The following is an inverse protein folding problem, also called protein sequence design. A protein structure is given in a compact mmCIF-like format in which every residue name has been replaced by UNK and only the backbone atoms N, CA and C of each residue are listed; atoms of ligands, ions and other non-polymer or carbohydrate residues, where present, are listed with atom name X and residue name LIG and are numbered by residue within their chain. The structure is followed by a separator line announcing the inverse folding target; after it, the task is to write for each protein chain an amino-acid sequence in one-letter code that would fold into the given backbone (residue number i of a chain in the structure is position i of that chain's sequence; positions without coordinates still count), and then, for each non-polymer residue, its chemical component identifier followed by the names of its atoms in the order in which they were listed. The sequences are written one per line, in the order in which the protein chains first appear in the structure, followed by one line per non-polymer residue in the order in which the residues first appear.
data_IF_252268460002
#
_entry.id   IF_252268460002
#
_cell.length_a   1.000
_cell.length_b   1.000
_cell.length_c   1.000
_cell.angle_alpha   90.00
_cell.angle_beta   90.00
_cell.angle_gamma   90.00
#
_symmetry.space_group_name_H-M   'P 1'
#
loop_
_entity.id
_entity.type
_entity.pdbx_description
1 polymer ?
#
# COMPACT_ATOMS: atom_id res chain seq x y z
N UNK A 1 20.55 -33.26 -13.52
CA UNK A 1 20.86 -32.38 -12.54
C UNK A 1 20.25 -31.00 -12.68
N UNK A 2 19.30 -30.87 -13.78
CA UNK A 2 19.07 -29.57 -14.36
C UNK A 2 17.44 -29.19 -14.14
N UNK A 3 17.00 -29.92 -13.81
CA UNK A 3 15.35 -29.30 -12.94
C UNK A 3 15.19 -28.46 -12.27
N UNK A 4 15.48 -28.17 -10.89
CA UNK A 4 15.69 -27.45 -10.01
C UNK A 4 15.94 -25.60 -9.97
N UNK A 5 16.94 -25.43 -11.31
CA UNK A 5 17.90 -24.37 -11.05
C UNK A 5 16.32 -22.86 -11.91
N UNK A 6 15.38 -23.94 -12.85
CA UNK A 6 14.23 -23.34 -13.70
C UNK A 6 13.10 -22.47 -13.04
N UNK A 7 12.52 -23.35 -11.55
CA UNK A 7 11.82 -23.48 -10.49
C UNK A 7 12.07 -21.89 -10.70
N UNK A 8 13.01 -21.57 -9.67
CA UNK A 8 13.16 -20.63 -9.25
C UNK A 8 13.79 -19.13 -9.70
N UNK A 9 14.24 -19.31 -11.27
CA UNK A 9 14.41 -18.32 -11.87
C UNK A 9 12.72 -17.83 -12.34
N UNK A 10 11.73 -18.60 -12.51
CA UNK A 10 10.22 -18.18 -12.93
C UNK A 10 9.67 -17.32 -12.04
N UNK A 11 9.82 -17.76 -10.88
CA UNK A 11 9.14 -17.30 -9.39
C UNK A 11 9.64 -15.85 -9.16
N UNK A 12 11.03 -15.63 -9.54
CA UNK A 12 12.03 -14.35 -9.43
C UNK A 12 11.32 -13.56 -10.84
N UNK A 13 11.65 -13.71 -11.56
CA UNK A 13 10.65 -12.57 -13.14
C UNK A 13 9.11 -12.36 -12.31
N UNK A 14 8.51 -13.52 -12.52
CA UNK A 14 7.06 -13.44 -11.89
C UNK A 14 6.61 -12.05 -10.86
N UNK A 15 7.51 -11.74 -9.88
CA UNK A 15 7.70 -10.96 -8.75
C UNK A 15 8.10 -9.11 -9.23
N UNK A 16 8.90 -9.74 -10.23
CA UNK A 16 9.71 -8.02 -10.66
C UNK A 16 8.26 -7.47 -11.99
N UNK A 17 8.07 -8.39 -12.92
CA UNK A 17 7.03 -7.93 -13.47
C UNK A 17 5.49 -7.28 -12.88
N UNK A 18 5.18 -8.25 -11.73
CA UNK A 18 3.77 -7.50 -10.90
C UNK A 18 4.32 -6.11 -10.22
N UNK A 19 5.86 -6.04 -10.30
CA UNK A 19 6.00 -4.75 -9.45
C UNK A 19 5.90 -3.68 -10.13
N UNK A 20 6.70 -4.01 -11.64
CA UNK A 20 6.47 -3.23 -12.67
C UNK A 20 5.15 -2.50 -13.30
N UNK A 21 4.20 -3.66 -13.53
CA UNK A 21 2.82 -2.96 -13.68
C UNK A 21 2.18 -2.18 -12.96
N UNK A 22 2.17 -2.60 -11.55
CA UNK A 22 1.40 -1.45 -10.23
C UNK A 22 2.74 0.10 -10.62
N UNK A 23 3.88 -0.21 -10.79
CA UNK A 23 4.46 1.14 -11.17
C UNK A 23 3.94 1.53 -12.57
N UNK A 24 3.80 1.06 -13.87
CA UNK A 24 3.40 1.89 -14.98
C UNK A 24 1.91 2.26 -14.77
N UNK A 25 0.56 1.90 -13.97
CA UNK A 25 -0.84 2.43 -13.61
C UNK A 25 -0.36 3.82 -13.35
N UNK A 26 0.60 4.19 -12.76
CA UNK A 26 0.68 5.39 -11.73
C UNK A 26 1.92 6.19 -12.80
N UNK A 27 1.02 6.23 -13.56
CA UNK A 27 2.85 6.92 -14.92
C UNK A 27 3.83 7.54 -14.12
N UNK A 28 4.58 6.11 -14.59
CA UNK A 28 6.26 5.64 -14.32
C UNK A 28 6.63 7.09 -12.84
N UNK A 29 6.97 5.99 -11.69
CA UNK A 29 7.42 6.64 -10.67
C UNK A 29 8.69 7.66 -11.26
N UNK A 30 8.40 8.68 -11.48
CA UNK A 30 9.30 9.91 -12.23
C UNK A 30 10.73 9.62 -11.30
N UNK A 31 11.64 9.37 -11.72
CA UNK A 31 13.43 9.46 -11.55
C UNK A 31 13.02 10.78 -11.17
N UNK A 32 12.89 11.55 -9.33
CA UNK A 32 12.53 12.93 -9.47
C UNK A 32 14.27 13.22 -9.77
N UNK A 33 15.27 12.97 -9.77
CA UNK A 33 16.69 13.00 -10.44
C UNK A 33 16.88 13.82 -12.13
N UNK A 34 15.52 12.56 -12.98
CA UNK A 34 15.29 12.70 -14.17
C UNK A 34 14.80 14.02 -14.62
N UNK A 35 13.59 14.70 -13.26
CA UNK A 35 12.92 15.64 -13.85
C UNK A 35 13.91 17.10 -13.22
N UNK A 36 14.44 16.86 -12.19
CA UNK A 36 15.22 17.63 -11.57
C UNK A 36 16.19 18.29 -12.41
N UNK A 37 16.00 19.59 -13.57
CA UNK A 37 17.32 19.71 -14.13
C UNK A 37 17.62 21.20 -13.34
N UNK A 38 18.73 21.09 -12.26
CA UNK A 38 19.22 21.97 -11.83
C UNK A 38 19.05 21.79 -10.01
N UNK A 39 19.30 22.64 -9.19
CA UNK A 39 19.41 22.75 -7.89
C UNK A 39 17.88 23.22 -7.56
N UNK A 40 16.66 23.76 -8.31
CA UNK A 40 15.66 24.14 -7.99
C UNK A 40 14.78 23.32 -7.88
N UNK A 41 13.43 23.70 -7.17
CA UNK A 41 12.50 22.74 -6.66
C UNK A 41 11.40 23.64 -7.81
N UNK A 42 11.23 22.65 -8.80
CA UNK A 42 9.66 22.65 -9.46
C UNK A 42 8.75 22.47 -9.81
N UNK A 43 7.61 22.38 -9.76
CA UNK A 43 6.05 22.29 -9.71
C UNK A 43 5.85 21.05 -10.19
N UNK A 44 6.36 20.41 -11.18
CA UNK A 44 7.01 19.33 -11.52
C UNK A 44 7.79 18.40 -10.99
N UNK A 45 8.59 18.55 -9.96
CA UNK A 45 9.91 17.70 -9.05
C UNK A 45 8.89 17.49 -8.01
N UNK A 46 7.95 18.80 -7.21
CA UNK A 46 7.18 18.50 -6.14
C UNK A 46 6.28 17.59 -6.49
N UNK A 47 5.50 17.70 -7.51
CA UNK A 47 4.68 16.48 -7.69
C UNK A 47 4.70 15.25 -8.19
N UNK A 48 6.30 14.82 -8.17
CA UNK A 48 7.10 13.52 -8.73
C UNK A 48 7.36 12.79 -6.98
N UNK A 49 7.68 13.90 -5.86
CA UNK A 49 7.64 13.14 -5.67
C UNK A 49 6.68 12.22 -4.63
N UNK A 50 7.12 11.07 -4.02
CA UNK A 50 6.15 10.05 -3.18
C UNK A 50 6.32 10.84 -1.56
N UNK A 51 4.81 11.06 -1.33
CA UNK A 51 4.79 11.52 0.13
C UNK A 51 4.20 10.85 0.77
N UNK A 52 5.38 10.42 1.95
CA UNK A 52 4.73 9.31 3.00
C UNK A 52 3.74 9.61 4.08
N UNK A 53 2.64 8.86 4.10
CA UNK A 53 1.51 8.74 4.65
C UNK A 53 1.11 8.53 6.15
N UNK A 54 0.60 7.49 6.69
CA UNK A 54 0.27 6.73 7.86
C UNK A 54 1.81 5.66 7.96
N UNK A 55 1.68 5.74 9.33
CA UNK A 55 2.77 4.76 9.24
C UNK A 55 2.81 3.46 10.60
N UNK A 56 2.82 2.44 11.03
CA UNK A 56 2.54 1.86 12.20
C UNK A 56 3.56 0.99 12.14
N UNK A 57 4.08 0.73 13.71
CA UNK A 57 5.02 -0.14 14.25
C UNK A 57 4.42 -1.54 14.52
N UNK A 58 5.27 -2.61 13.68
CA UNK A 58 4.76 -4.13 13.99
C UNK A 58 4.86 -4.06 15.85
N UNK A 59 4.44 -5.25 16.41
CA UNK A 59 4.09 -4.92 17.81
C UNK A 59 5.48 -5.65 18.38
N UNK A 60 6.59 -6.09 17.65
CA UNK A 60 7.71 -6.42 18.06
C UNK A 60 9.27 -5.55 18.09
N UNK A 61 8.24 -4.57 17.30
CA UNK A 61 9.19 -3.00 16.92
C UNK A 61 10.30 -3.54 15.41
N UNK A 62 10.26 -4.26 15.00
CA UNK A 62 11.05 -5.01 14.17
C UNK A 62 11.05 -4.36 12.74
N UNK A 63 9.57 -3.69 12.35
CA UNK A 63 9.16 -3.75 11.33
C UNK A 63 8.11 -2.71 11.70
N UNK A 64 8.21 -1.69 10.28
CA UNK A 64 7.46 -0.68 10.12
C UNK A 64 6.73 -0.85 8.49
N UNK A 65 5.11 -0.57 9.13
CA UNK A 65 4.24 -0.53 7.57
C UNK A 65 4.03 0.98 7.29
N UNK A 66 4.36 1.60 6.24
CA UNK A 66 3.55 2.78 5.92
C UNK A 66 3.12 2.68 4.30
N UNK A 67 2.67 3.76 4.27
CA UNK A 67 1.95 4.14 2.90
C UNK A 67 3.21 5.29 2.29
N UNK A 68 2.84 5.40 0.85
CA UNK A 68 3.32 6.13 -0.20
C UNK A 68 2.41 6.58 -1.10
N UNK A 69 1.69 8.12 -0.77
CA UNK A 69 1.29 8.58 -2.16
C UNK A 69 1.94 8.97 -3.27
N UNK A 70 1.85 8.65 -4.24
CA UNK A 70 2.29 9.16 -5.95
C UNK A 70 1.18 10.11 -6.60
N UNK A 71 1.26 10.82 -6.88
CA UNK A 71 0.31 12.09 -8.27
C UNK A 71 1.18 12.01 -8.93
N UNK A 72 0.09 12.14 -9.95
CA UNK A 72 0.08 12.15 -11.60
C UNK A 72 -0.85 13.46 -12.16
N UNK A 73 0.26 14.39 -12.23
CA UNK A 73 -0.51 15.36 -12.89
C UNK A 73 -1.31 15.31 -14.21
N UNK A 74 -0.65 14.86 -15.12
CA UNK A 74 -0.95 14.46 -16.51
C UNK A 74 -2.25 13.56 -16.53
N UNK A 75 -2.67 12.88 -15.30
CA UNK A 75 -3.64 12.05 -15.79
C UNK A 75 -4.84 11.96 -14.55
N UNK A 76 -3.92 13.46 -13.84
CA UNK A 76 -5.50 13.88 -12.74
C UNK A 76 -5.52 12.26 -11.61
N UNK A 77 -5.03 11.73 -11.17
CA UNK A 77 -4.84 10.75 -10.91
C UNK A 77 -4.09 10.56 -9.48
N UNK A 78 -4.20 10.00 -7.99
CA UNK A 78 -3.35 9.63 -7.17
C UNK A 78 -3.27 8.06 -7.14
N UNK A 79 -2.37 7.74 -6.21
CA UNK A 79 -2.12 6.39 -6.27
C UNK A 79 -1.45 5.86 -4.52
N UNK A 80 -1.96 5.51 -3.38
CA UNK A 80 -1.74 4.87 -2.81
C UNK A 80 -0.72 2.98 -2.39
N UNK A 81 0.32 3.27 -1.98
CA UNK A 81 1.12 2.04 -1.92
C UNK A 81 1.35 1.92 -0.53
N UNK A 82 1.46 0.64 -0.37
CA UNK A 82 2.05 -0.23 0.67
C UNK A 82 2.93 -0.24 0.72
N UNK A 83 3.94 -0.21 1.83
CA UNK A 83 5.77 0.16 1.69
C UNK A 83 6.29 -1.47 3.52
N UNK A 84 6.89 -1.95 3.71
CA UNK A 84 7.03 -2.39 4.56
C UNK A 84 8.88 -1.69 4.83
N UNK A 85 9.42 -1.85 6.08
CA UNK A 85 10.57 -1.40 5.99
C UNK A 85 11.20 -1.90 7.53
N UNK A 86 12.35 -2.28 7.45
CA UNK A 86 13.24 -2.69 8.88
C UNK A 86 13.49 -1.89 10.05
N UNK A 87 13.09 -2.05 11.41
CA UNK A 87 13.79 -0.73 12.18
C UNK A 87 14.72 -0.11 11.71
N UNK A 88 15.89 -1.28 10.91
CA UNK A 88 17.12 -0.68 11.02
C UNK A 88 17.72 0.35 9.51
N UNK A 89 16.16 0.20 8.86
CA UNK A 89 15.85 0.68 7.46
C UNK A 89 16.74 -0.27 6.42
N UNK A 90 17.54 -1.15 6.36
CA UNK A 90 18.33 -2.06 5.13
C UNK A 90 16.84 -2.69 4.53
N UNK A 91 15.81 -3.19 5.16
CA UNK A 91 15.10 -4.12 4.57
C UNK A 91 14.34 -3.45 4.06
N UNK A 92 13.79 -2.82 2.76
CA UNK A 92 12.53 -2.43 2.51
C UNK A 92 11.94 -3.07 1.28
N UNK A 93 10.22 -3.02 1.44
CA UNK A 93 9.47 -3.85 0.71
C UNK A 93 8.49 -3.52 0.42
N UNK A 94 7.84 -3.61 -1.09
CA UNK A 94 6.62 -3.09 -1.48
C UNK A 94 5.35 -4.30 -1.58
N UNK A 95 4.62 -4.00 -0.57
CA UNK A 95 3.87 -4.75 -0.20
C UNK A 95 2.29 -4.52 -1.46
N UNK A 96 2.07 -3.51 -1.69
CA UNK A 96 1.04 -3.57 -2.51
C UNK A 96 1.61 -3.85 -4.52
N UNK A 97 0.44 -4.86 -4.71
CA UNK A 97 0.59 -5.66 -5.98
C UNK A 97 -0.56 -4.95 -7.10
N UNK A 98 -1.13 -4.57 -6.83
CA UNK A 98 -2.78 -4.33 -7.41
C UNK A 98 -2.56 -2.74 -8.10
N UNK A 99 -3.12 -2.17 -8.86
CA UNK A 99 -3.50 -1.05 -9.49
C UNK A 99 -4.14 0.00 -8.05
N UNK A 100 -4.87 -1.14 -7.65
CA UNK A 100 -6.13 0.32 -6.60
C UNK A 100 -5.19 0.90 -5.57
N UNK A 101 -5.60 1.63 -5.15
CA UNK A 101 -5.21 2.53 -3.87
C UNK A 101 -5.37 1.23 -2.89
N UNK A 102 -3.94 1.53 -1.88
CA UNK A 102 -4.18 0.74 -0.20
C UNK A 102 -3.52 1.75 0.94
N UNK A 103 -4.81 1.90 1.64
CA UNK A 103 -4.35 3.23 2.58
C UNK A 103 -5.03 2.23 4.28
N UNK A 104 -4.45 3.02 5.41
CA UNK A 104 -4.80 3.19 6.69
C UNK A 104 -4.11 1.71 6.90
N UNK A 105 -3.10 1.34 6.84
CA UNK A 105 -2.32 -0.50 7.07
C UNK A 105 -2.26 0.04 9.12
N UNK A 106 -2.73 -1.02 9.26
CA UNK A 106 -2.67 -1.45 10.96
C UNK A 106 -2.18 -3.32 10.78
N UNK A 107 -1.49 -3.46 12.27
CA UNK A 107 -0.90 -4.61 11.85
C UNK A 107 -1.97 -5.20 12.78
N UNK A 108 -2.07 -6.32 13.13
CA UNK A 108 -3.24 -7.26 13.46
C UNK A 108 -2.69 -8.72 14.04
N UNK A 109 -3.33 -9.46 14.66
CA UNK A 109 -2.59 -11.35 14.45
C UNK A 109 -1.23 -11.08 15.44
N UNK A 110 -0.99 -10.67 16.66
CA UNK A 110 0.41 -9.99 17.30
C UNK A 110 1.56 -9.93 15.61
N UNK A 111 1.20 -9.13 14.81
CA UNK A 111 2.44 -8.81 13.71
C UNK A 111 2.23 -9.73 12.52
N UNK A 112 1.37 -10.80 12.66
CA UNK A 112 1.44 -11.20 11.27
C UNK A 112 0.81 -11.28 9.93
N UNK A 113 0.10 -10.69 10.10
CA UNK A 113 -0.69 -9.70 9.17
C UNK A 113 -1.09 -8.34 8.96
N UNK A 114 -1.06 -7.64 8.36
CA UNK A 114 -1.61 -6.49 8.35
C UNK A 114 -2.68 -6.08 7.39
N UNK A 115 -4.01 -5.27 8.25
CA UNK A 115 -4.94 -4.95 7.66
C UNK A 115 -5.27 -3.41 7.05
N UNK A 116 -5.61 -3.28 5.87
CA UNK A 116 -5.39 -1.82 5.26
C UNK A 116 -7.24 -1.93 4.00
N UNK A 117 -7.19 -0.77 3.92
CA UNK A 117 -8.38 -0.43 3.11
C UNK A 117 -8.05 -0.60 1.90
N UNK A 118 -8.97 -0.94 0.70
CA UNK A 118 -8.85 -1.06 -0.41
C UNK A 118 -10.27 -0.83 -1.01
N UNK A 119 -10.52 -0.30 -2.38
CA UNK A 119 -12.11 -0.32 -3.22
C UNK A 119 -12.94 -0.63 -1.87
N UNK A 120 -12.46 1.07 -1.07
CA UNK A 120 -13.77 0.55 0.04
C UNK A 120 -14.40 -0.63 0.98
N UNK A 121 -13.54 -0.99 0.85
CA UNK A 121 -13.27 -2.19 1.56
C UNK A 121 -12.55 -2.71 2.49
N UNK A 122 -12.21 -3.47 3.84
CA UNK A 122 -11.31 -3.74 4.54
C UNK A 122 -11.03 -5.10 4.35
N UNK A 123 -9.70 -5.40 4.25
CA UNK A 123 -9.01 -6.95 3.42
C UNK A 123 -7.89 -6.88 4.61
N UNK A 124 -7.03 -7.70 4.43
CA UNK A 124 -5.84 -8.11 5.44
C UNK A 124 -5.06 -9.28 4.58
N UNK A 125 -3.70 -8.84 4.89
CA UNK A 125 -2.45 -9.80 3.70
C UNK A 125 -1.32 -10.05 5.20
N UNK A 126 -0.72 -11.32 5.06
CA UNK A 126 0.57 -11.39 5.77
C UNK A 126 1.71 -10.51 5.80
N UNK A 127 2.00 -10.46 6.49
CA UNK A 127 3.03 -9.42 7.06
C UNK A 127 4.80 -9.09 5.69
N UNK A 128 4.23 -10.37 4.85
CA UNK A 128 5.28 -10.34 3.65
C UNK A 128 4.22 -9.88 2.40
N UNK A 129 3.12 -9.19 2.21
CA UNK A 129 2.46 -9.11 1.49
C UNK A 129 1.71 -9.99 1.12
N UNK A 130 1.83 -11.53 1.43
CA UNK A 130 0.98 -13.16 0.94
C UNK A 130 -0.41 -12.73 0.91
N UNK A 131 -1.21 -13.98 0.93
CA UNK A 131 -2.24 -14.35 0.83
C UNK A 131 -3.60 -13.45 1.63
N UNK A 132 -3.42 -12.31 0.80
CA UNK A 132 -4.75 -11.46 0.98
C UNK A 132 -6.34 -11.81 0.91
N UNK A 133 -6.69 -11.57 1.56
CA UNK A 133 -8.05 -12.10 2.19
C UNK A 133 -8.87 -10.17 2.49
N UNK A 134 -9.81 -10.72 1.70
CA UNK A 134 -10.93 -9.38 1.78
C UNK A 134 -11.93 -10.23 3.28
N UNK A 135 -11.73 -8.56 4.51
CA UNK A 135 -12.17 -9.17 5.54
C UNK A 135 -14.12 -8.06 5.50
N UNK A 136 -14.79 -7.65 5.10
CA UNK A 136 -15.63 -6.72 4.60
C UNK A 136 -16.65 -7.12 3.44
N UNK A 137 -17.96 -6.98 2.85
CA UNK A 137 -18.35 -7.20 1.96
C UNK A 137 -19.75 -6.08 2.17
N UNK A 138 -19.46 -4.71 2.03
CA UNK A 138 -19.98 -3.93 2.23
C UNK A 138 -20.19 -2.78 1.09
N UNK A 139 -21.72 -2.55 1.09
CA UNK A 139 -22.42 -1.70 -0.13
C UNK A 139 -22.22 -0.13 -0.03
N UNK A 140 -21.37 0.41 1.14
CA UNK A 140 -21.24 1.65 1.25
C UNK A 140 -19.42 1.77 1.39
N UNK A 141 -18.67 2.14 0.79
CA UNK A 141 -17.51 2.67 1.32
C UNK A 141 -17.05 2.72 2.92
N UNK A 142 -16.11 1.73 3.04
CA UNK A 142 -15.34 1.87 4.63
C UNK A 142 -14.24 3.23 4.28
N UNK A 143 -14.39 3.96 5.10
CA UNK A 143 -13.54 5.12 4.95
C UNK A 143 -12.44 4.90 5.79
N UNK A 144 -12.38 4.16 7.50
CA UNK A 144 -11.45 3.93 8.29
C UNK A 144 -11.82 2.73 9.06
N UNK A 145 -11.16 2.49 10.27
CA UNK A 145 -11.11 1.09 10.66
C UNK A 145 -10.09 1.22 12.12
N UNK A 146 -10.70 0.79 12.90
CA UNK A 146 -9.66 0.33 14.45
C UNK A 146 -10.26 -1.18 14.91
N UNK A 147 -9.42 -1.87 15.03
CA UNK A 147 -9.27 -2.93 15.86
C UNK A 147 -9.63 -2.64 17.39
N UNK A 148 -10.17 -3.62 18.06
CA UNK A 148 -9.76 -3.60 19.76
C UNK A 148 -8.65 -4.42 19.75
N UNK A 149 -8.36 -3.83 20.99
CA UNK A 149 -6.72 -4.20 21.39
C UNK A 149 -7.07 -5.87 21.47
N UNK A 150 -8.04 -6.54 21.85
CA UNK A 150 -7.97 -7.64 21.93
C UNK A 150 -8.42 -8.80 20.44
N UNK A 151 -7.95 -7.68 19.07
CA UNK A 151 -8.48 -7.70 17.98
C UNK A 151 -10.06 -8.41 17.95
N UNK A 152 -10.75 -8.94 18.85
CA UNK A 152 -12.16 -9.51 18.36
C UNK A 152 -12.75 -8.61 17.71
N UNK A 153 -13.00 -7.20 17.75
CA UNK A 153 -14.23 -6.22 17.23
C UNK A 153 -13.04 -5.51 16.76
N UNK A 154 -14.12 -4.93 15.77
CA UNK A 154 -13.59 -4.06 14.72
C UNK A 154 -14.38 -2.59 14.60
N UNK A 155 -13.91 -1.30 14.62
CA UNK A 155 -14.95 -0.40 14.50
C UNK A 155 -14.21 0.44 12.81
N UNK A 156 -15.70 0.35 12.21
CA UNK A 156 -15.78 0.69 10.84
C UNK A 156 -15.98 2.26 10.53
N UNK A 157 -15.91 2.78 10.00
CA UNK A 157 -16.25 4.61 9.51
C UNK A 157 -16.56 4.37 8.29
N UNK A 158 -18.06 5.10 8.42
CA UNK A 158 -18.85 5.52 7.21
C UNK A 158 -19.11 6.08 6.54
N UNK A 159 -19.04 7.36 5.19
CA UNK A 159 -20.12 8.38 5.63
C UNK A 159 -21.42 7.61 4.80
N UNK A 160 -22.40 8.02 5.50
CA UNK A 160 -24.15 7.94 5.09
C UNK A 160 -24.51 9.07 4.33
N UNK A 161 -25.18 8.86 3.20
CA UNK A 161 -25.77 10.02 2.63
C UNK A 161 -27.15 10.49 3.28
N UNK A 162 -27.07 12.05 3.97
CA UNK A 162 -28.05 12.22 4.57
C UNK A 162 -29.05 12.69 3.37
N UNK A 163 -29.90 11.66 3.16
CA UNK A 163 -31.71 11.73 2.91
C UNK A 163 -33.00 12.82 4.24
N UNK A 164 -32.93 13.91 3.20
CA UNK A 164 -33.73 14.89 4.48
C UNK A 164 -35.44 14.27 3.57
N UNK A 165 -36.01 13.96 4.72
CA UNK A 165 -37.16 13.50 4.08
C UNK A 165 -37.80 14.63 4.63
N UNK A 166 -38.79 14.89 3.30
CA UNK A 166 -39.50 15.68 2.88
C UNK A 166 -40.86 15.44 3.48
#
# INVERSE_FOLDING_TARGET
MNKALSIAAAALISCASINAEAQTMIGKTTNVAAISKGDRMTPETLWAMGRVGGAAASPDGKTVVYQVGYYSVKENKSHQMLYTVSADGKLQRTLTTTAASETDAAWIEGGKRIAFLTKGQLWSMNADGTDRRQLTKSDIDIEGFKFSPDEKKVILIKSLPYHESI
#
